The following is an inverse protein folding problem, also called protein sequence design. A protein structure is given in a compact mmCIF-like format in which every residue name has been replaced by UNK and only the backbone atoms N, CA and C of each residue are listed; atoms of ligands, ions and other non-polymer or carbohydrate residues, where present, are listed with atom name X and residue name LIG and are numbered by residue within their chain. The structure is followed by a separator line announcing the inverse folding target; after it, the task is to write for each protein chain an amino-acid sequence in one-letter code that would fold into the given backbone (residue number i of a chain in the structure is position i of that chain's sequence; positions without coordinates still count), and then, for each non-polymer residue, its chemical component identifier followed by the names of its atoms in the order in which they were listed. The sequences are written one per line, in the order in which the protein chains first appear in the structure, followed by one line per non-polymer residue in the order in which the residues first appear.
data_IF_988541503252
#
_entry.id   IF_988541503252
#
_cell.length_a   1.000
_cell.length_b   1.000
_cell.length_c   1.000
_cell.angle_alpha   90.00
_cell.angle_beta   90.00
_cell.angle_gamma   90.00
#
_symmetry.space_group_name_H-M   'P 1'
#
loop_
_entity.id
_entity.type
_entity.pdbx_description
1 polymer ?
#
# COMPACT_ATOMS: atom_id res chain seq x y z
N UNK A 1 -14.81 -23.57 -8.55
CA UNK A 1 -13.75 -23.24 -10.06
C UNK A 1 -14.80 -24.40 -11.26
N UNK A 2 -14.77 -23.72 -12.28
CA UNK A 2 -15.48 -24.41 -13.28
C UNK A 2 -14.73 -25.28 -13.78
N UNK A 3 -15.25 -26.51 -14.47
CA UNK A 3 -14.71 -27.38 -15.22
C UNK A 3 -13.95 -27.12 -16.46
N UNK A 4 -14.45 -26.35 -16.95
CA UNK A 4 -13.98 -26.31 -18.19
C UNK A 4 -13.94 -24.51 -18.54
N UNK A 5 -12.63 -24.06 -19.05
CA UNK A 5 -12.41 -22.40 -19.38
C UNK A 5 -11.80 -22.23 -20.83
N UNK A 6 -12.59 -21.37 -21.49
CA UNK A 6 -11.77 -21.23 -22.87
C UNK A 6 -10.87 -20.04 -22.78
N UNK A 7 -9.84 -20.70 -23.28
CA UNK A 7 -8.74 -19.94 -23.96
C UNK A 7 -8.17 -19.65 -24.86
N UNK A 8 -9.42 -19.73 -26.30
CA UNK A 8 -8.75 -19.21 -27.52
C UNK A 8 -8.52 -18.33 -27.81
N UNK A 9 -8.73 -17.28 -26.57
CA UNK A 9 -8.56 -16.02 -26.93
C UNK A 9 -7.13 -15.03 -26.15
N UNK A 10 -6.99 -16.29 -25.28
CA UNK A 10 -5.92 -15.82 -24.19
C UNK A 10 -4.41 -15.25 -24.84
N UNK A 11 -3.91 -14.18 -24.24
CA UNK A 11 -2.54 -13.83 -24.61
C UNK A 11 -1.69 -13.94 -23.83
N UNK A 12 -0.62 -14.90 -23.96
CA UNK A 12 0.38 -15.04 -23.15
C UNK A 12 1.07 -14.04 -22.85
N UNK A 13 1.46 -13.94 -21.51
CA UNK A 13 1.92 -12.36 -20.89
C UNK A 13 1.16 -11.17 -20.89
N UNK A 14 0.35 -11.33 -21.40
CA UNK A 14 -0.20 -10.00 -20.94
C UNK A 14 0.24 -9.11 -19.94
N UNK A 15 -0.07 -9.63 -18.96
CA UNK A 15 0.24 -8.46 -18.02
C UNK A 15 1.61 -8.70 -17.67
N UNK A 16 2.40 -9.78 -18.13
CA UNK A 16 4.29 -9.69 -17.86
C UNK A 16 4.85 -9.06 -18.06
N UNK A 17 5.80 -8.06 -17.60
CA UNK A 17 6.46 -6.78 -17.56
C UNK A 17 7.96 -6.69 -17.04
N UNK A 18 8.71 -7.05 -17.81
CA UNK A 18 9.94 -6.90 -17.84
C UNK A 18 10.57 -5.84 -16.68
N UNK A 19 11.45 -6.36 -15.40
CA UNK A 19 11.48 -5.11 -14.68
C UNK A 19 10.65 -4.33 -14.34
N UNK A 20 9.34 -5.02 -14.20
CA UNK A 20 8.29 -4.52 -13.23
C UNK A 20 8.29 -4.57 -11.58
N UNK A 21 8.85 -3.01 -11.53
CA UNK A 21 8.81 -2.71 -10.03
C UNK A 21 7.05 -2.77 -9.03
N UNK A 22 6.71 -3.20 -7.99
CA UNK A 22 5.74 -3.83 -7.21
C UNK A 22 6.12 -3.32 -6.54
N UNK A 23 5.31 -1.78 -6.02
CA UNK A 23 4.98 -1.11 -4.50
C UNK A 23 4.25 -1.93 -4.29
N UNK A 24 4.38 -2.87 -2.96
CA UNK A 24 3.37 -3.42 -2.27
C UNK A 24 2.60 -2.42 -1.48
N UNK A 25 1.14 -2.68 -0.95
CA UNK A 25 0.62 -1.95 -0.26
C UNK A 25 1.43 -2.54 1.43
N UNK A 26 1.40 -1.62 2.14
CA UNK A 26 1.78 -1.78 3.46
C UNK A 26 0.81 -1.85 4.61
N UNK A 27 0.21 -3.17 4.97
CA UNK A 27 -1.23 -3.32 5.78
C UNK A 27 -0.73 -2.71 6.87
N UNK A 28 -1.29 -2.08 7.73
CA UNK A 28 -1.20 -1.83 9.45
C UNK A 28 -2.53 -2.67 9.48
N UNK A 29 -2.57 -2.60 11.17
CA UNK A 29 -3.64 -3.34 11.66
C UNK A 29 -4.60 -2.96 11.92
N UNK A 30 -5.72 -3.60 12.11
CA UNK A 30 -7.44 -3.08 11.82
C UNK A 30 -7.67 -2.01 12.93
N UNK A 31 -7.06 -2.03 14.60
CA UNK A 31 -7.50 -1.01 15.11
C UNK A 31 -6.68 0.13 14.93
N UNK A 32 -5.39 0.04 14.40
CA UNK A 32 -3.87 1.28 14.44
C UNK A 32 -5.35 1.96 12.54
N UNK A 33 -5.49 1.50 11.88
CA UNK A 33 -6.32 1.77 10.60
C UNK A 33 -7.22 2.64 11.39
N UNK A 34 -8.01 2.36 11.96
CA UNK A 34 -9.56 3.10 12.92
C UNK A 34 -8.58 4.18 13.48
N UNK A 35 -7.60 4.47 14.52
CA UNK A 35 -7.16 5.46 14.89
C UNK A 35 -6.50 6.06 14.02
N UNK A 36 -6.19 5.82 12.94
CA UNK A 36 -5.45 6.67 12.03
C UNK A 36 -6.38 7.71 11.09
N UNK A 37 -7.70 6.58 10.99
CA UNK A 37 -9.21 7.42 10.28
C UNK A 37 -9.74 8.55 10.98
N UNK A 38 -9.38 8.13 12.23
CA UNK A 38 -10.10 9.29 13.36
C UNK A 38 -9.54 10.57 13.48
N UNK A 39 -7.57 10.14 13.66
CA UNK A 39 -6.96 11.49 14.11
C UNK A 39 -6.98 12.26 12.30
N UNK A 40 -6.92 11.64 11.02
CA UNK A 40 -6.56 12.16 9.89
C UNK A 40 -8.26 13.10 9.68
N UNK A 41 -9.21 12.89 9.77
CA UNK A 41 -10.70 13.05 10.37
C UNK A 41 -10.50 14.57 10.75
N UNK A 42 -10.29 13.98 12.11
CA UNK A 42 -10.28 15.39 13.21
C UNK A 42 -9.18 16.70 12.12
N UNK A 43 -7.96 16.22 11.67
CA UNK A 43 -7.35 17.44 10.90
C UNK A 43 -7.61 17.52 9.52
N UNK A 44 -8.78 17.05 8.97
CA UNK A 44 -8.64 17.48 7.48
C UNK A 44 -8.20 17.09 7.06
N UNK A 45 -7.36 16.03 6.75
CA UNK A 45 -6.57 15.54 6.17
C UNK A 45 -6.45 13.97 5.63
N UNK A 46 -6.13 13.83 4.45
CA UNK A 46 -5.93 12.39 3.99
C UNK A 46 -5.06 11.34 4.57
N UNK A 47 -5.97 9.93 4.97
CA UNK A 47 -5.12 9.13 6.44
C UNK A 47 -3.45 9.05 5.54
N UNK A 48 -2.91 9.01 4.37
CA UNK A 48 -2.24 8.50 3.50
C UNK A 48 -0.59 10.13 3.98
N UNK A 49 -1.28 11.04 3.86
CA UNK A 49 -0.42 12.18 3.79
C UNK A 49 -0.44 12.19 5.32
N UNK A 50 -1.22 11.92 6.60
CA UNK A 50 -0.99 11.49 7.93
C UNK A 50 0.10 10.72 8.15
N UNK A 51 0.03 9.18 7.29
CA UNK A 51 1.08 8.03 7.69
C UNK A 51 2.44 8.39 7.21
N UNK A 52 2.52 9.12 5.74
CA UNK A 52 3.81 9.94 5.53
C UNK A 52 4.43 10.25 6.45
N UNK A 53 3.83 11.59 7.02
CA UNK A 53 4.64 12.49 7.71
C UNK A 53 4.76 11.83 9.31
N UNK A 54 4.23 10.94 9.79
CA UNK A 54 4.76 10.14 10.37
C UNK A 54 6.04 9.28 10.07
N UNK A 55 6.08 8.72 9.16
CA UNK A 55 7.25 7.85 8.80
C UNK A 55 8.14 8.70 8.66
N UNK A 56 8.03 10.18 8.13
CA UNK A 56 9.21 10.43 7.35
C UNK A 56 10.02 11.16 8.91
N UNK A 57 9.43 11.45 9.69
CA UNK A 57 9.73 12.14 11.28
C UNK A 57 10.48 10.53 11.95
N UNK A 58 9.59 9.41 11.60
CA UNK A 58 10.37 8.58 12.48
C UNK A 58 11.68 7.93 11.71
N UNK A 59 11.69 7.70 10.27
CA UNK A 59 13.08 7.67 9.51
C UNK A 59 14.05 8.55 10.02
N UNK A 60 13.90 9.91 10.01
CA UNK A 60 14.76 11.26 10.50
C UNK A 60 15.09 10.87 11.64
N UNK A 61 14.54 10.18 12.84
CA UNK A 61 14.84 9.65 13.99
C UNK A 61 15.80 8.96 13.59
N UNK A 62 15.43 7.80 13.17
CA UNK A 62 16.55 6.46 12.61
C UNK A 62 18.18 6.83 12.47
N UNK A 63 17.57 7.16 11.60
CA UNK A 63 18.96 7.98 10.40
C UNK A 63 19.61 9.05 11.67
N UNK A 64 18.90 9.67 12.48
CA UNK A 64 20.20 10.74 13.09
C UNK A 64 21.06 9.38 14.60
N UNK A 65 20.32 8.25 15.10
CA UNK A 65 20.65 7.59 16.09
C UNK A 65 21.79 6.46 15.63
N UNK A 66 21.50 6.67 14.02
CA UNK A 66 22.55 5.58 13.75
C UNK A 66 24.29 6.28 13.28
#
# INVERSE_FOLDING_TARGET
MKREYDFSKAVWGKFFRKGAELNLPIYVDSSMRKRLERIAKRKGKPVAELVNQLLKKDVELLESLA
#
